data_IF_082811050370
#
_entry.id   IF_082811050370
#
_cell.length_a   1.000
_cell.length_b   1.000
_cell.length_c   1.000
_cell.angle_alpha   90.00
_cell.angle_beta   90.00
_cell.angle_gamma   90.00
#
_symmetry.space_group_name_H-M   'P 1'
#
loop_
_entity.id
_entity.type
_entity.pdbx_description
1 polymer ?
#
# COMPACT_ATOMS: atom_id res chain seq x y z
N UNK A 1 12.04 -30.43 -7.90
CA UNK A 1 11.33 -28.98 -8.32
C UNK A 1 10.73 -28.00 -7.11
N UNK A 2 11.95 -27.17 -7.36
CA UNK A 2 11.21 -25.91 -6.53
C UNK A 2 10.77 -25.20 -7.07
N UNK A 3 9.63 -24.94 -6.87
CA UNK A 3 9.19 -24.12 -7.59
C UNK A 3 8.97 -22.74 -6.83
N UNK A 4 9.80 -21.34 -7.09
CA UNK A 4 9.86 -20.37 -6.71
C UNK A 4 8.95 -19.73 -6.40
N UNK A 5 8.27 -19.30 -5.04
CA UNK A 5 7.38 -18.26 -4.81
C UNK A 5 7.31 -16.94 -5.70
N UNK A 6 6.38 -17.03 -6.48
CA UNK A 6 6.03 -15.16 -7.12
C UNK A 6 5.07 -14.67 -6.23
N UNK A 7 5.88 -14.37 -5.57
CA UNK A 7 5.33 -12.91 -4.54
C UNK A 7 4.83 -11.89 -5.41
N UNK A 8 5.06 -10.83 -6.15
CA UNK A 8 4.00 -10.31 -7.27
C UNK A 8 2.89 -10.74 -7.95
N UNK A 9 2.42 -12.00 -8.25
CA UNK A 9 1.58 -12.98 -8.72
C UNK A 9 0.78 -13.00 -7.73
N UNK A 10 1.30 -12.85 -6.56
CA UNK A 10 0.50 -13.66 -5.15
C UNK A 10 -0.09 -13.09 -4.77
N UNK A 11 0.82 -10.76 -4.94
CA UNK A 11 0.41 -9.76 -3.79
C UNK A 11 -0.87 -9.45 -5.04
N UNK A 12 -0.73 -9.14 -6.55
CA UNK A 12 -1.77 -9.29 -7.54
C UNK A 12 -3.03 -9.65 -6.75
N UNK A 13 -3.01 -11.13 -7.18
CA UNK A 13 -4.35 -11.75 -6.57
C UNK A 13 -4.66 -11.48 -5.86
N UNK A 14 -3.84 -11.76 -4.61
CA UNK A 14 -5.00 -11.34 -3.23
C UNK A 14 -4.86 -9.32 -3.10
N UNK A 15 -4.74 -8.68 -3.94
CA UNK A 15 -5.71 -7.34 -4.13
C UNK A 15 -6.66 -7.32 -5.03
N UNK A 16 -7.05 -7.86 -5.75
CA UNK A 16 -7.97 -8.48 -6.84
C UNK A 16 -9.15 -9.02 -6.11
N UNK A 17 -8.93 -10.05 -5.08
CA UNK A 17 -9.74 -10.63 -4.54
C UNK A 17 -10.24 -9.66 -3.05
N UNK A 18 -9.39 -9.42 -2.25
CA UNK A 18 -9.53 -8.12 -1.31
C UNK A 18 -10.81 -6.89 -1.86
N UNK A 19 -10.25 -6.43 -2.95
CA UNK A 19 -11.19 -5.06 -4.14
C UNK A 19 -12.63 -5.70 -4.63
N UNK A 20 -12.94 -6.91 -4.55
CA UNK A 20 -14.33 -7.48 -4.90
C UNK A 20 -14.50 -7.97 -3.51
N UNK A 21 -14.21 -8.54 -2.49
CA UNK A 21 -15.01 -8.47 -1.26
C UNK A 21 -15.26 -7.21 -0.49
N UNK A 22 -14.31 -6.38 -0.62
CA UNK A 22 -14.79 -4.59 -0.02
C UNK A 22 -15.63 -4.01 -1.41
N UNK A 23 -16.15 -4.36 -2.45
CA UNK A 23 -16.77 -3.49 -3.36
C UNK A 23 -18.68 -3.83 -2.40
N UNK A 24 -19.16 -2.13 -2.49
CA UNK A 24 -20.00 -1.86 -2.25
C UNK A 24 -19.87 -1.49 -0.61
N UNK A 25 -18.73 -1.76 0.53
CA UNK A 25 -18.51 -1.49 1.72
C UNK A 25 -18.66 0.02 1.32
N UNK A 26 -18.54 0.78 3.15
CA UNK A 26 -18.19 1.84 3.33
C UNK A 26 -16.95 2.03 3.82
N UNK A 27 -16.35 3.12 3.96
CA UNK A 27 -14.77 3.32 4.71
C UNK A 27 -15.35 2.66 5.86
N UNK A 28 -16.11 2.77 6.95
CA UNK A 28 -16.27 2.31 8.04
C UNK A 28 -16.68 0.41 8.56
N UNK A 29 -17.22 0.38 7.10
CA UNK A 29 -17.48 -1.20 7.41
C UNK A 29 -16.21 -1.99 7.20
N UNK A 30 -15.47 -1.74 5.73
CA UNK A 30 -14.42 -1.77 5.11
C UNK A 30 -12.87 -2.29 7.02
N UNK A 31 -13.18 -0.75 7.88
CA UNK A 31 -12.60 -0.40 9.22
C UNK A 31 -12.84 -1.96 10.04
N UNK A 32 -14.30 -2.19 10.01
CA UNK A 32 -14.87 -2.63 10.84
C UNK A 32 -13.96 -4.18 10.74
N UNK A 33 -14.36 -4.91 9.42
CA UNK A 33 -14.13 -6.26 8.74
C UNK A 33 -12.67 -6.30 9.62
N UNK A 34 -11.84 -5.19 8.76
CA UNK A 34 -10.05 -5.65 9.35
C UNK A 34 -10.41 -5.56 10.67
N UNK A 35 -10.82 -5.28 11.49
CA UNK A 35 -10.28 -4.63 13.10
C UNK A 35 -11.03 -6.22 13.77
N UNK A 36 -12.05 -6.56 13.11
CA UNK A 36 -12.90 -8.14 13.60
C UNK A 36 -11.59 -9.36 13.15
N UNK A 37 -10.96 -9.53 12.07
CA UNK A 37 -10.25 -10.15 11.41
C UNK A 37 -8.63 -10.23 12.22
N UNK A 38 -8.42 -9.09 12.24
CA UNK A 38 -6.92 -8.95 13.17
C UNK A 38 -7.21 -9.23 14.72
N UNK A 39 -8.17 -9.18 15.19
CA UNK A 39 -8.41 -9.77 16.79
C UNK A 39 -7.83 -10.86 17.18
N UNK A 40 -7.94 -11.80 16.25
CA UNK A 40 -7.59 -13.33 16.55
C UNK A 40 -6.36 -13.60 15.90
N UNK A 41 -5.40 -12.52 15.56
CA UNK A 41 -4.50 -12.82 14.39
C UNK A 41 -3.40 -12.31 15.51
N UNK A 42 -2.32 -14.31 15.70
CA UNK A 42 -1.37 -13.70 16.72
C UNK A 42 -0.07 -12.98 16.06
N UNK A 43 0.26 -12.84 15.06
CA UNK A 43 1.03 -12.02 13.84
C UNK A 43 0.94 -10.92 14.23
N UNK A 44 -0.27 -10.47 14.19
CA UNK A 44 -0.90 -9.23 14.31
C UNK A 44 -0.59 -8.65 15.57
N UNK A 45 -0.84 -9.55 16.85
CA UNK A 45 -0.84 -8.98 17.93
C UNK A 45 0.95 -9.00 18.72
N UNK A 46 1.16 -9.91 17.84
CA UNK A 46 2.75 -9.51 18.35
C UNK A 46 3.26 -8.64 17.35
N UNK A 47 3.18 -7.89 16.65
CA UNK A 47 3.75 -6.57 15.76
C UNK A 47 2.95 -5.13 15.81
N UNK A 48 1.83 -5.21 16.11
CA UNK A 48 1.13 -3.91 16.40
C UNK A 48 1.67 -2.54 17.37
N UNK A 49 2.90 -3.53 18.31
CA UNK A 49 3.37 -2.58 19.26
C UNK A 49 4.71 -2.47 18.65
N UNK A 50 5.34 -3.08 17.48
CA UNK A 50 6.50 -3.14 17.02
C UNK A 50 6.82 -2.03 16.11
N UNK A 51 7.36 -0.65 16.99
CA UNK A 51 8.18 0.38 15.84
C UNK A 51 9.29 -0.37 15.29
N UNK A 52 9.09 -0.23 13.90
CA UNK A 52 10.25 -0.55 13.05
C UNK A 52 11.39 0.99 12.83
N UNK A 53 12.27 0.43 13.30
CA UNK A 53 13.49 1.55 13.12
C UNK A 53 14.18 1.98 12.30
N UNK A 54 13.32 2.83 11.80
CA UNK A 54 13.56 3.79 10.30
C UNK A 54 15.17 3.85 9.90
N UNK A 55 15.35 3.36 9.37
CA UNK A 55 16.89 3.59 8.73
C UNK A 55 16.63 4.82 7.89
N UNK A 56 17.23 5.93 8.33
CA UNK A 56 16.99 7.03 7.99
C UNK A 56 18.01 6.96 6.63
N UNK A 57 17.27 6.45 5.47
CA UNK A 57 17.79 6.88 4.39
C UNK A 57 17.88 8.17 4.25
N UNK A 58 19.02 8.91 3.94
CA UNK A 58 18.88 10.18 3.82
C UNK A 58 18.34 10.70 2.07
N UNK A 59 17.27 11.72 2.27
CA UNK A 59 16.52 12.08 1.22
C UNK A 59 17.31 11.93 -0.07
N UNK A 60 17.53 10.92 -0.66
CA UNK A 60 17.82 11.04 -2.35
C UNK A 60 17.11 12.10 -2.76
N UNK A 61 17.39 13.13 -2.73
CA UNK A 61 16.68 14.52 -3.64
C UNK A 61 16.88 13.86 -4.77
N UNK A 62 15.23 13.41 -5.82
CA UNK A 62 15.32 13.10 -6.86
C UNK A 62 15.02 14.53 -7.50
N UNK A 63 16.00 15.17 -7.59
CA UNK A 63 16.37 16.64 -8.70
C UNK A 63 16.25 15.75 -10.05
N UNK A 64 14.84 15.54 -10.36
CA UNK A 64 14.62 15.66 -11.82
C UNK A 64 12.79 15.83 -11.86
N UNK A 65 12.80 16.97 -11.38
CA UNK A 65 11.47 17.69 -11.58
C UNK A 65 11.49 18.18 -12.36
N UNK A 66 11.73 18.16 -13.96
CA UNK A 66 11.58 19.57 -15.18
C UNK A 66 10.77 20.61 -14.70
N UNK A 67 10.90 21.62 -14.05
CA UNK A 67 10.04 22.71 -14.49
C UNK A 67 8.86 23.31 -14.79
N UNK A 68 7.98 22.81 -14.56
CA UNK A 68 6.67 23.35 -14.92
C UNK A 68 6.84 24.76 -15.32
N UNK A 69 7.54 25.55 -16.29
CA UNK A 69 7.91 26.63 -16.81
C UNK A 69 7.30 26.54 -18.23
N UNK A 70 6.48 25.99 -18.96
CA UNK A 70 5.75 26.32 -20.23
C UNK A 70 4.12 26.38 -20.23
N UNK A 71 3.24 27.21 -19.64
CA UNK A 71 2.23 27.21 -19.50
C UNK A 71 2.08 29.00 -19.66
N UNK A 72 2.34 29.47 -20.70
CA UNK A 72 2.38 30.71 -21.05
C UNK A 72 2.90 30.36 -22.86
N UNK A 73 1.91 30.75 -24.01
CA UNK A 73 1.55 30.72 -24.61
C UNK A 73 1.08 30.46 -26.18
N UNK A 74 -0.33 30.71 -25.62
CA UNK A 74 -0.34 31.89 -26.98
C UNK A 74 -2.34 31.66 -26.62
N UNK A 75 -2.29 33.37 -26.63
CA UNK A 75 -3.80 34.18 -27.02
C UNK A 75 -3.40 34.85 -28.32
N UNK A 76 -4.47 34.69 -29.11
CA UNK A 76 -4.87 35.06 -30.43
C UNK A 76 -5.67 34.46 -31.67
#
# INVERSE_FOLDING_TARGET
>A
MSERFDAVAFMRRRREEIDREDEGLSWEERTRKTRESLRSDDLWSYLKDRVAESVASEPTVVSDRPSSSDCDRNGG
#
